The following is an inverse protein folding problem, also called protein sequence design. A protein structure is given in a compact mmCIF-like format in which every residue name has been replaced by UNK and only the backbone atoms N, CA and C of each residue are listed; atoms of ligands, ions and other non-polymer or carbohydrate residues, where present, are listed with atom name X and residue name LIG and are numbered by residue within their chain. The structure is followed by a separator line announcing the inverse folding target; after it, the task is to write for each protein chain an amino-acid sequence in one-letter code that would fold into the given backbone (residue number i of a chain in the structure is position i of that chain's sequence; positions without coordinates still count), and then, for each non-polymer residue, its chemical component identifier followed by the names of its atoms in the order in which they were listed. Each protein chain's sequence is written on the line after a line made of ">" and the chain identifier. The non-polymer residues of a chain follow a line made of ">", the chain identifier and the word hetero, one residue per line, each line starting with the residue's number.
data_IF_738401703525
#
_entry.id   IF_738401703525
#
_cell.length_a   1.000
_cell.length_b   1.000
_cell.length_c   1.000
_cell.angle_alpha   90.00
_cell.angle_beta   90.00
_cell.angle_gamma   90.00
#
_symmetry.space_group_name_H-M   'P 1'
#
loop_
_entity.id
_entity.type
_entity.pdbx_description
1 polymer ?
#
# COMPACT_ATOMS: atom_id res chain seq x y z
N UNK A 1 -19.95 -17.51 -1.92
CA UNK A 1 -19.05 -17.55 -2.62
C UNK A 1 -17.65 -18.08 -1.62
N UNK A 2 -17.15 -19.48 -2.17
CA UNK A 2 -15.77 -20.24 -1.64
C UNK A 2 -15.15 -19.29 -2.00
N UNK A 3 -13.94 -18.83 -1.36
CA UNK A 3 -12.42 -18.30 -1.71
C UNK A 3 -11.54 -19.07 -0.84
N UNK A 4 -10.64 -19.72 -1.30
CA UNK A 4 -9.47 -20.27 -0.95
C UNK A 4 -7.99 -19.17 -0.79
N UNK A 5 -7.68 -19.05 0.41
CA UNK A 5 -6.75 -18.27 0.52
C UNK A 5 -5.10 -18.75 0.28
N UNK A 6 -4.40 -18.66 -0.43
CA UNK A 6 -3.22 -19.47 -0.39
C UNK A 6 -2.12 -18.06 0.27
N UNK A 7 -1.38 -18.61 1.50
CA UNK A 7 -0.69 -17.39 2.07
C UNK A 7 0.95 -18.15 1.50
N UNK A 8 2.15 -17.33 1.13
CA UNK A 8 2.80 -18.01 1.27
C UNK A 8 4.23 -18.00 2.28
N UNK A 9 4.43 -19.25 2.83
CA UNK A 9 5.26 -19.73 4.19
C UNK A 9 6.33 -18.73 4.27
N UNK A 10 6.61 -17.82 3.26
CA UNK A 10 7.95 -16.92 3.45
C UNK A 10 7.74 -15.14 3.93
N UNK A 11 6.37 -15.21 3.69
CA UNK A 11 5.77 -14.14 4.55
C UNK A 11 5.98 -13.58 5.74
N UNK A 12 5.58 -15.07 6.69
CA UNK A 12 6.59 -14.75 7.53
C UNK A 12 8.22 -14.15 8.24
N UNK A 13 9.09 -14.52 6.88
CA UNK A 13 9.94 -14.18 7.23
C UNK A 13 10.06 -12.53 6.74
N UNK A 14 9.50 -11.88 5.41
CA UNK A 14 9.20 -10.60 5.03
C UNK A 14 8.52 -9.92 6.48
N UNK A 15 7.37 -10.33 6.87
CA UNK A 15 6.88 -9.22 8.32
C UNK A 15 7.61 -9.50 9.14
N UNK A 16 8.37 -10.19 9.74
CA UNK A 16 9.79 -10.21 10.69
C UNK A 16 10.79 -9.15 10.39
N UNK A 17 11.10 -9.24 9.16
CA UNK A 17 12.47 -8.13 8.76
C UNK A 17 10.94 -6.63 8.46
N UNK A 18 10.03 -6.62 8.28
CA UNK A 18 9.72 -5.64 7.98
C UNK A 18 9.32 -5.20 9.74
N UNK A 19 8.64 -5.54 10.93
CA UNK A 19 8.74 -5.22 11.88
C UNK A 19 9.79 -4.73 12.59
N UNK A 20 10.81 -5.05 12.37
CA UNK A 20 12.50 -4.73 12.95
C UNK A 20 13.11 -3.42 12.01
N UNK A 21 12.31 -2.87 11.19
CA UNK A 21 13.31 -1.79 10.25
C UNK A 21 12.79 -0.66 10.47
N UNK A 22 11.31 -0.72 10.94
CA UNK A 22 11.04 0.95 11.35
C UNK A 22 9.21 0.79 12.12
N UNK A 23 9.08 2.37 12.31
CA UNK A 23 7.93 2.15 13.10
C UNK A 23 6.82 2.05 12.11
N UNK A 24 7.33 2.68 10.88
CA UNK A 24 6.00 3.04 9.18
C UNK A 24 6.04 1.52 8.63
N UNK A 25 7.47 0.35 8.46
CA UNK A 25 7.06 -0.99 7.94
C UNK A 25 6.19 -1.74 9.05
N UNK A 26 6.26 -1.46 10.19
CA UNK A 26 5.61 -2.34 11.18
C UNK A 26 4.26 -2.08 11.28
N UNK A 27 3.92 -0.42 11.12
CA UNK A 27 2.44 0.11 10.15
C UNK A 27 1.95 -0.77 9.35
N UNK A 28 2.76 -1.37 8.42
CA UNK A 28 2.89 -1.82 7.03
C UNK A 28 1.95 -3.58 6.98
N UNK A 29 2.58 -3.97 8.28
CA UNK A 29 2.49 -4.93 8.15
C UNK A 29 1.08 -5.12 9.61
N UNK A 30 0.86 -4.09 10.21
CA UNK A 30 -0.62 -4.32 10.27
C UNK A 30 -1.75 -4.11 9.60
N UNK A 31 -1.53 -3.60 8.77
CA UNK A 31 -2.00 -2.85 7.66
C UNK A 31 -2.38 -4.13 6.90
N UNK A 32 -1.72 -4.65 6.88
CA UNK A 32 -1.44 -6.16 5.81
C UNK A 32 -2.49 -7.16 6.63
N UNK A 33 -2.56 -7.23 8.12
CA UNK A 33 -3.00 -8.36 8.67
C UNK A 33 -4.46 -8.05 8.88
N UNK A 34 -4.70 -6.53 8.87
CA UNK A 34 -6.17 -5.68 9.07
C UNK A 34 -6.93 -6.58 7.77
N UNK A 35 -5.87 -6.13 6.29
CA UNK A 35 -6.32 -6.19 4.77
C UNK A 35 -6.86 -7.66 4.71
N UNK A 36 -6.25 -8.41 5.46
CA UNK A 36 -6.66 -10.02 5.25
C UNK A 36 -7.75 -10.50 5.75
N UNK A 37 -8.15 -9.76 7.14
CA UNK A 37 -9.02 -10.19 7.58
C UNK A 37 -10.21 -9.40 6.80
N UNK A 38 -9.91 -8.31 5.93
CA UNK A 38 -11.00 -7.61 5.82
C UNK A 38 -11.55 -8.33 4.14
N UNK A 39 -10.51 -9.13 3.73
CA UNK A 39 -10.89 -10.21 2.48
C UNK A 39 -11.45 -11.51 3.32
N UNK A 40 -10.91 -11.89 3.98
CA UNK A 40 -11.62 -12.72 4.73
C UNK A 40 -13.18 -13.17 5.26
N UNK A 41 -13.44 -12.08 5.58
CA UNK A 41 -15.00 -11.12 6.22
C UNK A 41 -15.96 -10.97 4.50
N UNK A 42 -15.24 -10.10 3.60
CA UNK A 42 -15.77 -9.18 2.90
C UNK A 42 -15.81 -9.62 1.21
N UNK A 43 -14.38 -10.75 1.12
CA UNK A 43 -14.07 -11.17 -0.08
C UNK A 43 -14.06 -9.70 -0.85
N UNK A 44 -12.42 -10.71 -2.11
CA UNK A 44 -11.84 -9.37 -2.70
C UNK A 44 -12.53 -8.75 -3.49
N UNK A 45 -13.58 -8.53 -3.60
CA UNK A 45 -14.55 -7.74 -3.68
C UNK A 45 -15.10 -6.80 -2.78
N UNK A 46 -15.32 -6.95 -1.64
CA UNK A 46 -15.62 -5.46 -0.41
C UNK A 46 -14.80 -4.52 -0.71
N UNK A 47 -16.13 -3.55 -0.52
CA UNK A 47 -15.51 -2.31 -0.51
C UNK A 47 -14.48 -1.96 0.14
N UNK A 48 -14.12 -2.45 1.80
CA UNK A 48 -12.79 -2.12 2.15
C UNK A 48 -11.55 -3.05 1.66
N UNK A 49 -12.41 -3.95 1.26
CA UNK A 49 -10.62 -4.19 0.24
C UNK A 49 -10.14 -3.00 -0.84
N UNK A 50 -11.31 -3.28 -2.17
CA UNK A 50 -11.24 -2.55 -3.28
C UNK A 50 -10.66 -1.29 -3.30
N UNK A 51 -11.12 -0.40 -1.70
CA UNK A 51 -10.44 0.82 -1.79
C UNK A 51 -8.86 0.69 -1.34
N UNK A 52 -8.00 -0.03 -0.84
CA UNK A 52 -6.60 -0.83 -0.51
C UNK A 52 -6.24 -0.90 -1.92
N UNK A 53 -6.88 -1.13 -3.33
CA UNK A 53 -6.07 -1.05 -4.69
C UNK A 53 -5.10 -0.43 -5.18
N UNK A 54 -4.07 -0.73 -5.56
CA UNK A 54 -3.40 0.76 -6.01
C UNK A 54 -4.06 1.09 -7.20
N UNK A 55 -4.39 2.45 -7.47
CA UNK A 55 -4.84 3.36 -8.61
C UNK A 55 -4.35 2.67 -9.99
N UNK A 56 -2.92 2.11 -10.49
CA UNK A 56 -2.58 1.72 -11.65
C UNK A 56 -3.03 0.51 -11.98
N UNK A 57 -2.80 -0.86 -12.66
CA UNK A 57 -3.10 -2.33 -12.89
C UNK A 57 -1.35 -2.82 -12.66
N UNK A 58 -1.59 -4.18 -12.60
CA UNK A 58 0.13 -4.81 -12.78
C UNK A 58 -0.32 -5.77 -14.01
N UNK A 59 0.52 -5.34 -15.38
CA UNK A 59 0.67 -6.32 -16.26
C UNK A 59 1.36 -7.16 -16.62
N UNK A 60 2.59 -7.36 -15.41
CA UNK A 60 3.61 -8.44 -15.62
C UNK A 60 3.13 -9.82 -15.48
N UNK A 61 2.28 -9.79 -14.47
CA UNK A 61 1.31 -11.05 -13.59
C UNK A 61 -0.01 -10.84 -14.41
N UNK A 62 -0.54 -11.62 -14.98
CA UNK A 62 -2.26 -11.67 -15.44
C UNK A 62 -2.93 -12.26 -13.69
N UNK A 63 -3.93 -11.23 -13.72
CA UNK A 63 -4.79 -11.30 -13.14
C UNK A 63 -3.89 -10.99 -11.09
N UNK A 64 -3.00 -9.84 -11.51
CA UNK A 64 -1.92 -9.55 -10.30
C UNK A 64 -3.11 -8.10 -9.84
N UNK A 65 -2.91 -8.22 -8.54
CA UNK A 65 -3.70 -6.93 -7.85
C UNK A 65 -2.49 -6.45 -6.80
N UNK A 66 -2.09 -5.37 -6.58
CA UNK A 66 -1.10 -4.55 -5.55
C UNK A 66 -2.19 -3.64 -4.82
N UNK A 67 -2.04 -4.25 -3.24
CA UNK A 67 -2.63 -2.83 -2.49
C UNK A 67 -1.51 -1.93 -1.86
N UNK A 68 -2.00 -0.86 -1.54
CA UNK A 68 -1.45 0.21 -0.58
C UNK A 68 -1.36 -0.27 0.88
N UNK A 69 -0.34 -0.22 1.25
CA UNK A 69 -0.15 -0.64 2.56
C UNK A 69 0.42 0.58 4.00
N UNK A 70 0.58 1.97 2.89
CA UNK A 70 1.08 3.09 3.45
C UNK A 70 2.63 3.13 3.68
N UNK A 71 3.41 3.89 3.42
CA UNK A 71 4.98 4.37 3.88
C UNK A 71 5.23 3.75 2.33
N UNK A 72 5.01 3.66 1.53
CA UNK A 72 5.57 2.90 0.09
C UNK A 72 5.97 1.57 0.42
N UNK A 73 4.97 0.51 1.05
CA UNK A 73 4.77 -0.69 0.82
C UNK A 73 3.58 -1.11 0.54
N UNK A 74 3.86 -2.31 0.10
CA UNK A 74 3.08 -3.22 -0.97
C UNK A 74 2.97 -4.53 -1.05
N UNK A 75 1.11 -5.00 -1.11
CA UNK A 75 0.97 -6.32 -0.77
C UNK A 75 0.97 -6.65 -2.50
N UNK A 76 1.14 -7.93 -2.47
CA UNK A 76 1.13 -8.31 -4.18
C UNK A 76 -0.36 -9.46 -3.72
N UNK A 77 -1.04 -9.63 -4.81
CA UNK A 77 -1.74 -10.82 -4.94
C UNK A 77 -1.75 -11.33 -6.20
N UNK A 78 -2.39 -12.72 -6.26
CA UNK A 78 -2.45 -13.14 -7.61
C UNK A 78 -4.07 -14.09 -7.32
N UNK A 79 -5.01 -13.41 -8.78
CA UNK A 79 -5.74 -14.59 -8.46
C UNK A 79 -6.17 -15.58 -9.39
N UNK A 80 -6.48 -16.89 -9.19
CA UNK A 80 -6.71 -17.80 -9.88
C UNK A 80 -8.08 -18.55 -10.02
N UNK A 81 -8.93 -18.23 -10.45
CA UNK A 81 -10.15 -19.41 -10.34
C UNK A 81 -10.69 -18.53 -8.69
N UNK A 82 -10.97 -19.34 -8.18
CA UNK A 82 -11.51 -19.36 -6.42
C UNK A 82 -10.68 -19.08 -5.40
N UNK A 83 -8.96 -19.23 -5.81
CA UNK A 83 -7.60 -19.12 -5.37
C UNK A 83 -7.03 -17.62 -5.50
N UNK A 84 -6.86 -16.93 -4.16
CA UNK A 84 -5.92 -15.86 -3.76
C UNK A 84 -5.07 -16.47 -3.50
N UNK A 85 -4.03 -15.98 -4.20
CA UNK A 85 -2.49 -16.13 -3.82
C UNK A 85 -2.02 -14.90 -3.30
N UNK A 86 -1.18 -14.93 -1.92
CA UNK A 86 -0.43 -14.01 -1.28
C UNK A 86 0.83 -14.48 -0.95
N UNK A 87 1.40 -14.25 -2.04
CA UNK A 87 2.82 -14.02 -2.37
C UNK A 87 4.14 -13.24 -1.63
N UNK A 88 3.73 -12.31 -1.79
CA UNK A 88 4.55 -11.15 -1.44
C UNK A 88 4.20 -10.13 -0.65
N UNK A 89 4.84 -9.47 0.23
CA UNK A 89 4.54 -7.81 1.03
C UNK A 89 6.36 -7.25 1.57
N UNK A 90 5.99 -6.26 0.71
CA UNK A 90 7.64 -5.33 1.11
C UNK A 90 7.19 -4.09 0.96
N UNK A 91 8.30 -3.31 0.53
CA UNK A 91 8.58 -1.81 -0.01
C UNK A 91 8.19 -1.73 -1.89
N UNK A 92 7.98 -0.25 -2.05
CA UNK A 92 7.70 -0.39 -3.65
C UNK A 92 8.96 -1.12 -4.51
N UNK A 93 10.41 -1.25 -4.30
CA UNK A 93 11.25 -1.24 -4.96
C UNK A 93 11.53 -2.65 -5.09
N UNK A 94 10.72 -3.28 -3.63
CA UNK A 94 11.24 -4.91 -3.33
C UNK A 94 10.46 -5.44 -4.29
N UNK A 95 8.65 -4.62 -4.65
CA UNK A 95 7.37 -5.27 -4.98
C UNK A 95 7.64 -5.15 -6.72
N UNK A 96 8.21 -4.15 -6.82
CA UNK A 96 8.65 -4.06 -8.19
C UNK A 96 10.38 -5.58 -8.71
N UNK A 97 10.96 -5.18 -7.94
CA UNK A 97 11.63 -6.40 -8.44
C UNK A 97 11.21 -8.00 -8.15
N UNK A 98 10.29 -8.10 -7.11
CA UNK A 98 9.40 -9.13 -6.95
C UNK A 98 8.78 -9.47 -8.35
N UNK A 99 7.99 -8.48 -8.82
CA UNK A 99 6.96 -8.74 -10.14
C UNK A 99 7.81 -9.12 -11.23
N UNK A 100 8.97 -8.60 -11.40
CA UNK A 100 9.86 -8.73 -12.40
C UNK A 100 10.80 -10.20 -12.32
N UNK A 101 11.05 -10.45 -11.38
CA UNK A 101 11.70 -12.11 -11.04
C UNK A 101 10.77 -12.86 -11.58
N UNK A 102 9.42 -13.13 -10.68
CA UNK A 102 8.41 -13.55 -11.11
C UNK A 102 6.82 -13.70 -12.37
N UNK A 103 7.70 -12.88 -12.70
CA UNK A 103 6.57 -12.72 -14.03
C UNK A 103 6.16 -13.66 -15.44
N UNK A 104 6.87 -14.88 -15.09
CA UNK A 104 6.91 -16.33 -15.69
C UNK A 104 6.05 -17.31 -14.66
N UNK A 105 5.88 -17.14 -13.58
CA UNK A 105 5.83 -18.39 -12.48
C UNK A 105 4.42 -18.36 -12.62
N UNK A 106 4.21 -19.33 -12.74
CA UNK A 106 2.51 -20.37 -12.48
C UNK A 106 2.56 -20.41 -11.22
N UNK A 107 1.35 -20.22 -10.78
CA UNK A 107 0.58 -20.06 -9.69
C UNK A 107 -0.50 -21.71 -9.08
N UNK A 108 0.25 -22.15 -8.70
CA UNK A 108 -0.13 -23.53 -9.02
C UNK A 108 -0.92 -23.77 -7.23
N UNK A 109 -2.03 -24.51 -7.20
CA UNK A 109 -2.62 -25.15 -6.29
C UNK A 109 -2.01 -26.15 -5.78
N UNK A 110 -1.76 -26.79 -4.16
CA UNK A 110 -1.20 -27.56 -3.28
C UNK A 110 0.43 -27.46 -3.66
N UNK A 111 0.89 -26.02 -3.66
CA UNK A 111 2.04 -26.33 -3.84
C UNK A 111 2.86 -26.18 -2.21
N UNK A 112 3.90 -26.88 -1.42
CA UNK A 112 4.15 -26.49 -0.64
C UNK A 112 5.20 -25.64 0.14
N UNK A 113 5.01 -24.37 -0.52
CA UNK A 113 5.52 -23.22 -0.56
C UNK A 113 4.44 -22.28 0.18
N UNK A 114 2.89 -22.47 -0.10
CA UNK A 114 1.90 -21.86 0.82
C UNK A 114 1.01 -22.73 1.46
N UNK A 115 0.64 -22.07 2.43
CA UNK A 115 -0.19 -22.16 3.58
C UNK A 115 -1.82 -22.16 2.74
N UNK A 116 -2.38 -23.17 2.71
CA UNK A 116 -4.14 -22.80 2.44
C UNK A 116 -4.96 -22.79 3.38
N UNK A 117 -6.23 -21.88 2.92
CA UNK A 117 -7.26 -22.00 4.12
C UNK A 117 -8.66 -21.58 3.34
N UNK A 118 -9.38 -22.18 3.75
CA UNK A 118 -10.74 -22.16 2.57
C UNK A 118 -11.85 -20.82 3.26
N UNK A 119 -12.29 -19.59 3.14
CA UNK A 119 -12.92 -18.74 2.84
C UNK A 119 -14.32 -18.74 3.04
N UNK A 120 -15.40 -19.21 3.89
CA UNK A 120 -16.85 -19.37 3.21
C UNK A 120 -17.63 -17.79 3.90
N UNK A 121 -16.97 -16.98 2.41
CA UNK A 121 -18.14 -15.60 2.34
C UNK A 121 -19.89 -15.83 2.70
N UNK A 122 -20.10 -15.45 3.89
CA UNK A 122 -21.47 -15.34 4.36
C UNK A 122 -21.97 -14.20 3.19
N UNK A 123 -23.01 -15.06 2.55
CA UNK A 123 -24.01 -13.93 1.84
C UNK A 123 -25.08 -13.23 2.43
N UNK A 124 -24.04 -11.59 3.30
CA UNK A 124 -24.59 -10.53 3.72
C UNK A 124 -24.89 -9.44 2.78
N UNK A 125 -25.99 -10.15 1.95
CA UNK A 125 -27.25 -8.92 1.38
C UNK A 125 -27.21 -7.66 2.35
N UNK A 126 -26.01 -6.74 1.65
CA UNK A 126 -25.78 -5.75 1.95
C UNK A 126 -26.96 -4.61 3.02
N UNK A 127 -26.76 -4.92 4.23
CA UNK A 127 -27.64 -3.81 5.26
C UNK A 127 -26.43 -2.90 6.13
N UNK A 128 -24.92 -2.43 5.45
CA UNK A 128 -24.42 -1.73 6.08
C UNK A 128 -25.00 -0.45 6.23
N UNK A 129 -25.79 0.13 7.48
CA UNK A 129 -26.29 1.37 7.85
C UNK A 129 -24.79 2.02 8.35
N UNK A 130 -24.76 3.28 7.58
CA UNK A 130 -23.60 4.23 8.04
C UNK A 130 -23.19 4.16 9.03
N UNK A 131 -22.55 4.02 9.80
CA UNK A 131 -21.59 4.01 10.76
C UNK A 131 -20.77 4.98 10.48
N UNK A 132 -20.74 5.89 10.87
CA UNK A 132 -19.87 7.22 10.99
C UNK A 132 -18.59 6.60 12.17
N UNK A 133 -17.96 5.62 11.64
CA UNK A 133 -16.55 5.40 12.19
C UNK A 133 -15.67 6.25 11.45
N UNK A 134 -15.01 7.09 12.15
CA UNK A 134 -14.01 7.94 11.77
C UNK A 134 -13.15 7.37 10.95
N UNK A 135 -13.03 7.53 9.80
CA UNK A 135 -11.47 6.86 8.99
C UNK A 135 -10.39 7.43 9.32
N UNK A 136 -10.22 7.11 10.39
CA UNK A 136 -8.56 7.32 10.70
C UNK A 136 -7.97 7.22 9.55
N UNK A 137 -7.91 7.73 8.32
CA UNK A 137 -7.24 7.85 6.97
C UNK A 137 -5.73 8.07 7.98
N UNK A 138 -4.97 7.05 8.45
CA UNK A 138 -3.65 7.19 9.18
C UNK A 138 -2.60 8.05 8.19
N UNK A 139 -3.26 8.40 6.74
CA UNK A 139 -2.36 9.15 6.43
C UNK A 139 -2.64 10.86 6.42
N UNK A 140 -3.69 10.99 7.05
CA UNK A 140 -3.73 12.33 7.86
C UNK A 140 -3.17 12.55 8.39
N UNK A 141 -2.65 11.67 9.41
CA UNK A 141 -1.84 11.64 10.67
C UNK A 141 -0.39 11.98 10.49
N UNK A 142 0.12 10.72 9.22
CA UNK A 142 1.17 11.63 9.20
C UNK A 142 1.70 12.05 8.19
N UNK A 143 0.56 12.85 7.78
CA UNK A 143 0.70 14.13 7.19
C UNK A 143 0.82 15.53 7.66
N UNK A 144 -0.35 15.36 8.95
CA UNK A 144 -0.40 16.67 9.44
C UNK A 144 0.74 16.74 10.19
N UNK A 145 1.43 15.47 10.84
CA UNK A 145 2.91 15.67 11.59
C UNK A 145 3.87 15.77 10.53
N UNK A 146 4.09 15.95 9.49
CA UNK A 146 4.84 16.37 8.20
C UNK A 146 5.01 17.97 8.31
N UNK A 147 3.45 18.29 8.07
CA UNK A 147 2.68 19.67 7.76
C UNK A 147 3.21 20.74 8.77
N UNK A 148 3.00 19.95 10.33
CA UNK A 148 3.49 20.95 11.78
C UNK A 148 4.78 20.90 11.46
N UNK A 149 5.90 20.23 10.73
CA UNK A 149 7.12 20.13 10.81
C UNK A 149 8.17 21.03 9.52
N UNK A 150 6.75 20.88 8.58
CA UNK A 150 7.51 22.04 7.25
C UNK A 150 7.04 23.21 7.91
N UNK A 151 7.98 24.14 8.27
CA UNK A 151 7.67 25.36 8.41
C UNK A 151 8.52 26.20 7.19
N UNK A 152 8.16 27.57 6.76
CA UNK A 152 8.58 27.93 5.82
C UNK A 152 10.15 28.01 5.98
N UNK A 153 10.92 28.52 7.04
CA UNK A 153 11.97 28.58 7.12
C UNK A 153 12.36 27.33 6.84
N UNK A 154 12.23 26.12 6.74
CA UNK A 154 13.29 24.82 6.50
C UNK A 154 12.52 24.92 5.06
N UNK A 155 11.42 25.33 4.66
CA UNK A 155 11.52 25.18 3.06
C UNK A 155 12.48 26.02 2.23
N UNK A 156 12.59 27.59 2.86
CA UNK A 156 13.11 28.54 2.74
C UNK A 156 15.01 28.46 2.73
N UNK A 157 14.89 27.45 3.57
CA UNK A 157 16.45 26.96 3.89
C UNK A 157 17.09 25.55 2.94
N UNK A 158 16.55 25.02 2.76
CA UNK A 158 16.57 23.55 1.43
C UNK A 158 16.23 24.60 0.05
N UNK A 159 15.89 25.33 0.27
CA UNK A 159 15.83 25.99 -1.64
C UNK A 159 16.13 27.58 -1.53
N UNK A 160 17.13 27.83 -0.88
CA UNK A 160 17.96 28.91 -1.13
C UNK A 160 18.34 29.55 -2.34
N UNK A 161 18.49 28.21 -2.88
CA UNK A 161 19.13 28.64 -4.72
C UNK A 161 17.87 29.38 -5.50
N UNK A 162 16.46 29.07 -5.36
CA UNK A 162 15.43 30.10 -5.78
C UNK A 162 14.62 30.97 -5.06
N UNK A 163 15.26 31.42 -4.09
CA UNK A 163 15.39 32.84 -3.79
C UNK A 163 16.53 34.00 -4.11
N UNK A 164 17.49 33.63 -4.71
CA UNK A 164 18.32 34.78 -5.03
C UNK A 164 18.17 35.42 -6.02
N UNK A 165 16.86 35.75 -6.93
CA UNK A 165 16.67 36.75 -8.26
C UNK A 165 15.66 37.42 -8.04
N UNK A 166 15.72 37.90 -6.58
CA UNK A 166 15.07 39.75 -6.43
C UNK A 166 15.93 40.65 -5.59
N UNK A 167 16.88 40.58 -5.74
CA UNK A 167 17.48 41.93 -6.77
C UNK A 167 18.12 42.69 -7.74
N UNK A 168 17.65 43.94 -8.10
CA UNK A 168 18.76 44.45 -9.42
C UNK A 168 17.56 44.69 -10.56
N UNK A 169 16.31 45.62 -10.55
CA UNK A 169 16.39 46.78 -11.27
C UNK A 169 15.36 47.86 -10.56
N UNK A 170 15.99 48.79 -10.09
CA UNK A 170 15.68 50.38 -9.66
C UNK A 170 16.69 51.08 -10.72
N UNK A 171 16.97 51.36 -11.96
CA UNK A 171 18.04 52.15 -12.94
C UNK A 171 17.48 53.86 -12.41
N UNK A 172 19.08 54.70 -11.72
CA UNK A 172 18.95 55.90 -11.59
C UNK A 172 17.77 56.47 -12.88
N UNK A 173 17.58 57.65 -12.19
CA UNK A 173 16.87 58.26 -13.93
C UNK A 173 16.96 59.73 -12.86
N UNK A 174 17.68 60.72 -13.75
CA UNK A 174 18.25 61.82 -13.36
C UNK A 174 16.97 63.16 -13.68
N UNK A 175 17.16 64.18 -13.04
CA UNK A 175 16.93 65.40 -13.34
C UNK A 175 15.19 66.04 -13.27
N UNK A 176 14.44 66.67 -12.56
CA UNK A 176 15.23 68.62 -12.46
C UNK A 176 15.02 69.25 -11.70
#
# INVERSE_FOLDING_TARGET
>A
MNLTLHIAQSLDRQMDKLIHSSRISEQAVYRFLQLLEDIRKYGVHGEKVLIKRTRNGEQRIKNCVKYDLGGGFRLVTVMIGDNLFVPFLGSHDETDQWLDRHKADDFVVDNAVYRSEQVVLADNEENDVLSEAEELDDTDTYERQLEAKLDETILLSIFQGLNRNRKDTVHEGVQS
#
